data_IF_065482843099
#
_entry.id   IF_065482843099
#
_cell.length_a   1.000
_cell.length_b   1.000
_cell.length_c   1.000
_cell.angle_alpha   90.00
_cell.angle_beta   90.00
_cell.angle_gamma   90.00
#
_symmetry.space_group_name_H-M   'P 1'
#
loop_
_entity.id
_entity.type
_entity.pdbx_description
1 polymer ?
#
# COMPACT_ATOMS: atom_id res chain seq x y z
N UNK A 1 -20.46 6.13 12.61
CA UNK A 1 -19.98 6.41 11.86
C UNK A 1 -20.23 7.25 11.06
N UNK A 2 -19.23 8.19 11.10
CA UNK A 2 -19.30 9.44 10.27
C UNK A 2 -19.19 9.15 8.45
N UNK A 3 -19.83 9.72 7.26
CA UNK A 3 -19.50 9.76 6.61
C UNK A 3 -18.23 10.43 5.75
N UNK A 4 -17.34 9.69 5.33
CA UNK A 4 -15.86 10.31 5.23
C UNK A 4 -16.20 11.01 3.24
N UNK A 5 -16.10 12.15 3.14
CA UNK A 5 -16.01 12.74 2.42
C UNK A 5 -15.05 12.59 1.36
N UNK A 6 -15.60 12.41 0.24
CA UNK A 6 -14.76 12.34 -1.31
C UNK A 6 -13.58 12.55 -1.38
N UNK A 7 -12.72 12.33 -2.55
CA UNK A 7 -11.48 13.07 -2.97
C UNK A 7 -12.33 14.19 -3.84
N UNK A 8 -11.70 15.14 -4.14
CA UNK A 8 -12.13 16.08 -5.78
C UNK A 8 -12.42 15.23 -6.87
N UNK A 9 -10.86 14.31 -7.34
CA UNK A 9 -11.08 13.27 -8.16
C UNK A 9 -12.14 12.31 -8.11
N UNK A 10 -12.38 11.68 -7.24
CA UNK A 10 -12.97 10.96 -7.34
C UNK A 10 -14.57 11.84 -7.55
N UNK A 11 -15.33 12.79 -7.02
CA UNK A 11 -16.35 13.37 -7.11
C UNK A 11 -16.09 13.62 -8.40
N UNK A 12 -15.07 14.24 -9.22
CA UNK A 12 -15.44 14.51 -10.64
C UNK A 12 -15.75 12.84 -11.45
N UNK A 13 -15.30 11.96 -11.20
CA UNK A 13 -14.91 10.41 -12.13
C UNK A 13 -16.49 10.19 -11.65
N UNK A 14 -16.88 10.10 -10.56
CA UNK A 14 -18.63 10.20 -10.24
C UNK A 14 -19.55 10.97 -11.46
N UNK A 15 -19.34 12.15 -11.04
CA UNK A 15 -19.87 13.19 -12.01
C UNK A 15 -19.67 12.81 -13.63
N UNK A 16 -18.69 12.20 -14.15
CA UNK A 16 -18.86 11.64 -15.36
C UNK A 16 -19.18 10.64 -15.73
N UNK A 17 -19.20 9.80 -14.83
CA UNK A 17 -20.14 8.38 -14.58
C UNK A 17 -21.65 8.73 -14.63
N UNK A 18 -22.21 9.79 -13.23
CA UNK A 18 -23.18 9.68 -13.66
C UNK A 18 -23.64 10.23 -15.05
N UNK A 19 -23.03 11.34 -15.75
CA UNK A 19 -23.84 12.06 -16.72
C UNK A 19 -23.57 10.84 -17.97
N UNK A 20 -22.60 10.08 -18.42
CA UNK A 20 -22.49 9.19 -18.99
C UNK A 20 -23.99 7.95 -18.85
N UNK A 21 -23.88 7.42 -17.62
CA UNK A 21 -25.23 6.83 -17.32
C UNK A 21 -26.77 7.50 -17.66
N UNK A 22 -26.47 8.75 -17.31
CA UNK A 22 -27.89 9.48 -17.80
C UNK A 22 -28.02 9.41 -19.52
N UNK A 23 -27.21 9.85 -19.95
CA UNK A 23 -27.10 9.68 -21.82
C UNK A 23 -27.25 8.15 -22.11
N UNK A 24 -26.81 6.91 -21.19
CA UNK A 24 -27.64 5.89 -21.94
C UNK A 24 -28.72 5.53 -21.16
N UNK A 25 -29.43 6.00 -20.44
CA UNK A 25 -30.74 6.10 -19.97
C UNK A 25 -32.08 6.47 -20.98
N UNK A 26 -31.64 8.36 -21.33
CA UNK A 26 -32.09 9.03 -22.47
C UNK A 26 -31.98 8.47 -23.75
N UNK A 27 -31.39 6.79 -24.59
CA UNK A 27 -31.48 6.83 -25.52
C UNK A 27 -32.29 5.95 -25.57
N UNK A 28 -32.96 6.22 -26.89
CA UNK A 28 -33.74 4.56 -27.15
C UNK A 28 -33.69 3.60 -27.25
N UNK A 29 -33.99 2.69 -26.84
CA UNK A 29 -33.87 1.11 -27.17
C UNK A 29 -34.40 0.75 -28.15
N UNK A 30 -34.15 0.74 -28.88
CA UNK A 30 -34.96 -0.15 -30.21
C UNK A 30 -35.73 -1.69 -30.35
N UNK A 31 -34.17 -2.05 -29.20
CA UNK A 31 -34.19 -3.92 -29.87
C UNK A 31 -34.81 -4.39 -28.26
N UNK A 32 -35.29 -3.65 -26.98
CA UNK A 32 -35.38 -4.08 -26.02
C UNK A 32 -34.67 -4.31 -25.19
N UNK A 33 -33.32 -4.86 -25.25
CA UNK A 33 -32.23 -5.49 -25.03
C UNK A 33 -31.05 -4.59 -23.72
N UNK A 34 -31.56 -3.45 -23.64
CA UNK A 34 -30.86 -2.76 -22.57
C UNK A 34 -31.50 -3.14 -21.32
N UNK A 35 -30.79 -3.40 -20.43
CA UNK A 35 -31.36 -2.91 -19.31
C UNK A 35 -31.39 -1.93 -18.45
N UNK A 36 -32.26 -1.18 -18.67
CA UNK A 36 -32.50 0.29 -18.31
C UNK A 36 -32.82 0.14 -16.74
N UNK A 37 -33.47 -0.80 -15.80
CA UNK A 37 -33.61 -1.14 -14.49
C UNK A 37 -32.47 -0.79 -13.61
N UNK A 38 -31.17 -1.64 -14.28
CA UNK A 38 -29.53 -2.16 -13.75
C UNK A 38 -28.61 -0.61 -13.64
N UNK A 39 -29.11 -0.27 -15.06
CA UNK A 39 -28.71 1.47 -14.90
C UNK A 39 -29.26 2.87 -14.21
N UNK A 40 -30.78 2.28 -14.35
CA UNK A 40 -31.55 3.24 -13.13
C UNK A 40 -31.01 3.27 -11.74
N UNK A 41 -31.00 1.88 -11.42
CA UNK A 41 -30.18 1.71 -10.26
C UNK A 41 -28.80 2.13 -10.00
N UNK A 42 -27.98 1.58 -10.84
CA UNK A 42 -26.49 2.15 -10.68
C UNK A 42 -26.36 4.16 -10.45
N UNK A 43 -27.27 4.48 -11.39
CA UNK A 43 -27.30 6.04 -11.66
C UNK A 43 -28.07 6.66 -9.90
N UNK A 44 -28.93 6.10 -9.20
CA UNK A 44 -29.39 5.96 -8.29
C UNK A 44 -28.16 5.86 -6.82
N UNK A 45 -27.09 5.13 -7.18
CA UNK A 45 -26.38 4.23 -6.37
C UNK A 45 -25.69 5.87 -6.56
N UNK A 46 -25.56 5.73 -7.38
CA UNK A 46 -23.73 6.82 -7.72
C UNK A 46 -24.41 8.69 -6.98
N UNK A 47 -25.92 8.74 -7.71
CA UNK A 47 -26.40 9.99 -7.29
C UNK A 47 -26.38 10.36 -5.32
N UNK A 48 -27.14 9.35 -4.64
CA UNK A 48 -26.34 9.00 -3.51
C UNK A 48 -25.40 9.08 -3.06
N UNK A 49 -24.29 8.68 -3.29
CA UNK A 49 -22.76 8.92 -3.02
C UNK A 49 -22.05 9.70 -3.39
N UNK A 50 -22.79 10.91 -4.27
CA UNK A 50 -22.25 11.71 -4.43
C UNK A 50 -22.93 13.14 -3.49
N UNK A 51 -23.92 12.51 -3.18
CA UNK A 51 -24.69 13.30 -2.45
C UNK A 51 -24.64 13.16 -0.72
N UNK A 52 -23.75 12.38 -0.31
CA UNK A 52 -23.37 11.60 1.03
C UNK A 52 -21.95 12.15 0.96
N UNK A 53 -21.20 12.02 -0.41
CA UNK A 53 -19.92 12.52 -0.25
C UNK A 53 -19.29 13.48 -0.90
N UNK A 54 -20.06 14.40 -0.85
CA UNK A 54 -19.63 15.62 -1.55
C UNK A 54 -19.34 16.50 -0.03
N UNK A 55 -18.51 17.46 0.12
CA UNK A 55 -18.68 18.49 1.24
C UNK A 55 -19.79 19.29 0.54
N UNK A 56 -20.55 20.12 1.61
CA UNK A 56 -21.57 21.51 1.40
C UNK A 56 -20.42 22.27 1.33
N UNK A 57 -21.04 23.18 0.81
CA UNK A 57 -20.48 24.76 0.51
C UNK A 57 -19.79 25.63 1.92
N UNK A 58 -18.90 25.65 2.57
CA UNK A 58 -18.95 26.31 3.53
C UNK A 58 -18.93 28.04 3.41
N UNK A 59 -19.82 28.55 4.90
CA UNK A 59 -19.93 30.01 5.37
C UNK A 59 -18.57 29.99 6.13
N UNK A 60 -17.98 31.44 6.45
CA UNK A 60 -17.00 31.89 6.80
C UNK A 60 -17.06 31.40 8.61
N UNK A 61 -18.14 32.00 8.99
CA UNK A 61 -17.88 31.18 10.79
C UNK A 61 -17.92 29.77 10.51
N UNK A 62 -18.00 29.08 9.74
CA UNK A 62 -17.94 27.21 9.79
C UNK A 62 -16.41 27.14 9.22
N UNK A 63 -15.63 27.72 8.29
CA UNK A 63 -13.94 28.02 7.61
C UNK A 63 -13.27 28.29 9.35
N UNK A 64 -13.69 29.08 10.16
CA UNK A 64 -13.10 29.56 11.23
C UNK A 64 -13.32 28.31 12.40
N UNK A 65 -14.32 27.76 12.57
CA UNK A 65 -14.89 26.49 13.38
C UNK A 65 -13.76 25.28 12.76
N UNK A 66 -13.92 24.83 11.46
CA UNK A 66 -12.41 24.08 10.87
C UNK A 66 -11.81 24.36 10.84
N UNK A 67 -10.94 25.51 10.84
CA UNK A 67 -9.54 25.66 11.13
C UNK A 67 -9.13 25.59 12.99
N UNK A 68 -10.10 26.20 14.13
CA UNK A 68 -9.77 25.29 14.93
C UNK A 68 -10.01 24.28 15.37
N UNK A 69 -10.79 23.60 15.03
CA UNK A 69 -11.02 22.08 15.22
C UNK A 69 -9.33 21.21 14.34
N UNK A 70 -9.24 21.54 13.10
CA UNK A 70 -8.03 21.09 12.76
C UNK A 70 -6.88 21.60 13.37
N UNK A 71 -6.93 21.99 14.08
CA UNK A 71 -5.50 22.77 14.66
C UNK A 71 -5.54 21.95 16.16
N UNK A 72 -6.42 21.68 16.90
CA UNK A 72 -6.99 20.70 17.67
C UNK A 72 -6.56 18.96 17.68
N UNK A 73 -6.90 19.16 16.63
CA UNK A 73 -6.85 17.34 16.00
C UNK A 73 -5.48 16.83 15.36
N UNK A 74 -5.01 18.15 15.21
CA UNK A 74 -3.34 17.80 15.06
C UNK A 74 -2.76 17.44 16.24
N UNK A 75 -2.71 18.41 16.98
CA UNK A 75 -2.21 18.77 18.24
C UNK A 75 -2.60 17.47 18.76
N UNK A 76 -3.49 16.49 19.20
CA UNK A 76 -3.88 14.93 19.34
C UNK A 76 -3.44 13.76 18.33
N UNK A 77 -3.53 14.19 17.32
CA UNK A 77 -2.77 12.89 16.28
C UNK A 77 -1.53 13.23 16.59
N UNK A 78 -0.66 14.22 16.57
CA UNK A 78 0.75 14.16 16.57
C UNK A 78 1.27 13.76 18.36
N UNK A 79 0.15 13.82 19.24
CA UNK A 79 0.62 12.94 20.10
C UNK A 79 0.69 11.75 20.35
N UNK A 80 2.24 11.18 20.63
CA UNK A 80 2.67 9.80 21.23
C UNK A 80 2.89 9.37 19.41
N UNK A 81 2.78 10.13 18.63
CA UNK A 81 3.07 9.73 17.28
C UNK A 81 4.28 9.38 16.33
N UNK A 82 5.02 8.03 16.77
CA UNK A 82 5.97 7.76 16.05
C UNK A 82 7.62 8.71 15.07
N UNK A 83 8.19 8.94 15.57
CA UNK A 83 9.13 9.41 15.11
C UNK A 83 9.78 9.16 13.56
N UNK A 84 9.80 9.72 12.43
CA UNK A 84 9.98 9.24 11.14
C UNK A 84 11.32 8.85 11.05
N UNK A 85 11.77 8.54 12.07
CA UNK A 85 13.66 8.58 11.46
C UNK A 85 13.25 6.66 12.10
N UNK A 86 12.58 6.30 13.36
CA UNK A 86 12.58 4.98 14.04
C UNK A 86 11.67 4.37 12.94
N UNK A 87 10.75 4.96 12.14
CA UNK A 87 9.93 4.16 10.86
C UNK A 87 11.02 4.06 10.20
N UNK A 88 11.70 4.75 9.96
CA UNK A 88 12.86 4.56 8.61
C UNK A 88 14.13 3.23 9.23
N UNK A 89 14.80 3.79 10.12
CA UNK A 89 15.63 2.74 10.83
C UNK A 89 15.27 1.43 10.95
N UNK A 90 14.13 1.01 11.31
CA UNK A 90 13.13 -0.01 11.96
C UNK A 90 13.59 -0.57 13.11
N UNK A 91 13.20 0.14 14.22
CA UNK A 91 13.80 -0.47 15.40
C UNK A 91 12.93 -1.34 15.61
N UNK A 92 13.37 -2.12 16.06
CA UNK A 92 12.27 -3.22 16.76
C UNK A 92 11.26 -2.73 17.47
N UNK A 93 10.21 -3.12 17.26
CA UNK A 93 8.74 -2.45 18.07
C UNK A 93 8.11 -1.50 17.86
N UNK A 94 8.70 -0.20 16.90
CA UNK A 94 8.23 0.54 15.98
C UNK A 94 7.10 0.69 15.55
N UNK A 95 6.96 -1.18 14.18
CA UNK A 95 5.59 -1.09 13.94
C UNK A 95 4.73 -1.48 14.35
N UNK A 96 4.79 -1.84 15.77
CA UNK A 96 3.51 -2.42 17.25
C UNK A 96 3.22 -1.11 17.91
N UNK A 97 4.23 -0.20 17.79
CA UNK A 97 3.77 1.18 18.19
C UNK A 97 3.12 2.10 17.43
N UNK A 98 3.45 2.06 16.05
CA UNK A 98 2.59 2.97 15.06
C UNK A 98 1.20 2.14 15.04
N UNK A 99 1.66 0.86 14.95
CA UNK A 99 0.05 0.23 14.58
C UNK A 99 -1.09 0.57 15.65
N UNK A 100 -0.23 0.35 16.84
CA UNK A 100 -1.22 1.04 18.54
C UNK A 100 -1.65 2.24 18.28
N UNK A 101 -0.76 2.90 18.10
CA UNK A 101 -0.92 4.73 17.57
C UNK A 101 -2.41 4.41 16.80
N UNK A 102 -1.86 4.27 14.89
CA UNK A 102 -2.86 4.59 14.47
C UNK A 102 -4.10 4.50 14.79
N UNK A 103 -4.50 2.63 15.31
CA UNK A 103 -5.95 2.44 16.11
C UNK A 103 -6.24 3.36 16.71
N UNK A 104 -5.68 3.63 17.63
CA UNK A 104 -5.99 5.12 18.92
C UNK A 104 -6.54 5.94 17.96
N UNK A 105 -5.82 6.63 17.15
CA UNK A 105 -6.11 7.75 16.34
C UNK A 105 -7.03 7.68 15.33
N UNK A 106 -7.21 6.42 14.78
CA UNK A 106 -7.46 6.22 13.53
C UNK A 106 -9.25 7.29 13.24
N UNK A 107 -9.94 7.49 14.62
CA UNK A 107 -11.43 8.01 14.20
C UNK A 107 -11.01 9.55 14.64
N UNK A 108 -10.31 9.99 15.00
CA UNK A 108 -9.49 11.71 14.38
C UNK A 108 -8.87 11.46 13.34
N UNK A 109 -8.20 11.01 12.98
CA UNK A 109 -7.55 10.95 11.36
C UNK A 109 -8.85 11.37 10.67
N UNK A 110 -9.75 10.26 10.61
CA UNK A 110 -10.76 10.83 9.56
C UNK A 110 -11.87 12.03 9.68
N UNK A 111 -11.52 12.44 11.01
CA UNK A 111 -12.04 13.45 11.25
C UNK A 111 -11.37 15.00 10.77
N UNK A 112 -10.36 14.38 10.70
CA UNK A 112 -9.06 15.25 10.44
C UNK A 112 -9.12 15.74 9.01
N UNK A 113 -9.23 14.81 8.42
CA UNK A 113 -9.17 14.48 6.80
C UNK A 113 -10.31 14.95 6.22
N UNK A 114 -11.43 14.86 6.45
CA UNK A 114 -13.27 15.43 6.46
C UNK A 114 -12.82 17.26 6.69
N UNK A 115 -12.28 17.08 7.94
CA UNK A 115 -12.68 18.86 8.43
C UNK A 115 -11.48 19.45 7.10
N UNK A 116 -10.65 19.22 6.77
CA UNK A 116 -9.66 19.67 5.51
C UNK A 116 -10.09 19.60 4.26
N UNK A 117 -10.94 18.74 4.28
CA UNK A 117 -11.89 18.55 2.73
C UNK A 117 -13.18 19.52 2.58
N UNK A 118 -13.49 19.87 4.02
CA UNK A 118 -14.75 20.58 3.84
C UNK A 118 -13.99 22.04 3.66
N UNK A 119 -12.96 22.46 4.18
CA UNK A 119 -12.17 23.50 4.26
C UNK A 119 -11.77 24.09 2.95
N UNK A 120 -11.33 23.15 2.02
CA UNK A 120 -10.99 23.12 0.24
C UNK A 120 -10.73 21.72 0.02
N UNK A 121 -12.46 22.11 -0.91
CA UNK A 121 -12.88 21.23 -1.60
C UNK A 121 -12.48 20.43 -2.96
N UNK A 122 -11.73 21.65 -3.11
CA UNK A 122 -11.20 21.79 -5.06
C UNK A 122 -9.39 21.13 -4.70
N UNK A 123 -8.88 20.92 -3.72
CA UNK A 123 -7.33 20.63 -3.52
C UNK A 123 -7.22 19.31 -3.75
N UNK A 124 -6.96 18.84 -5.19
CA UNK A 124 -6.28 17.45 -5.12
C UNK A 124 -4.95 16.70 -4.83
N UNK A 125 -4.15 17.73 -4.52
CA UNK A 125 -2.70 17.30 -3.83
C UNK A 125 -3.32 16.15 -2.79
N UNK A 126 -2.28 15.46 -3.42
CA UNK A 126 -2.22 13.95 -2.73
C UNK A 126 -1.62 14.00 -1.17
N UNK A 127 -1.09 15.12 -1.21
CA UNK A 127 -0.17 15.57 0.70
C UNK A 127 -1.45 16.20 1.31
N UNK A 128 -2.16 16.74 0.63
CA UNK A 128 -3.21 17.70 1.57
C UNK A 128 -3.59 16.81 2.97
N UNK A 129 -4.34 15.12 2.27
CA UNK A 129 -4.67 15.06 3.30
C UNK A 129 -4.36 13.69 3.75
N UNK A 130 -2.47 14.01 3.93
CA UNK A 130 -1.57 13.05 3.94
C UNK A 130 -1.35 12.74 5.75
N UNK A 131 -1.67 12.17 6.78
CA UNK A 131 -0.98 12.24 7.88
C UNK A 131 0.24 12.15 8.68
N UNK A 132 0.74 11.70 7.54
CA UNK A 132 2.31 11.45 7.75
C UNK A 132 2.96 13.15 7.43
N UNK A 133 2.40 14.22 6.66
CA UNK A 133 2.69 15.31 7.05
C UNK A 133 2.71 16.14 8.65
N UNK A 134 2.04 15.42 9.49
CA UNK A 134 2.03 15.88 10.77
C UNK A 134 3.04 15.27 11.92
N UNK A 135 3.81 14.22 11.02
CA UNK A 135 4.71 13.47 11.51
C UNK A 135 5.86 14.27 11.90
N UNK A 136 6.58 14.64 12.69
CA UNK A 136 7.55 16.15 13.33
C UNK A 136 8.80 15.55 12.89
N UNK A 137 9.27 15.97 10.97
CA UNK A 137 10.37 16.06 10.50
C UNK A 137 11.45 16.27 11.60
N UNK A 138 12.32 15.72 11.74
CA UNK A 138 13.37 15.47 12.01
C UNK A 138 14.44 16.01 10.70
N UNK A 139 15.04 16.10 10.50
CA UNK A 139 16.02 16.74 9.15
C UNK A 139 16.47 15.15 8.51
N UNK A 140 15.96 14.75 8.00
CA UNK A 140 16.44 13.33 6.81
C UNK A 140 17.54 13.24 6.81
N UNK A 141 18.23 14.44 6.41
CA UNK A 141 19.55 14.48 6.04
C UNK A 141 20.64 14.39 6.92
N UNK A 142 20.22 14.11 8.37
CA UNK A 142 21.20 13.52 9.58
C UNK A 142 21.02 12.28 9.79
N UNK A 143 19.77 11.25 9.31
CA UNK A 143 19.48 10.01 9.67
C UNK A 143 21.22 9.02 9.11
N UNK A 144 21.76 8.74 9.42
CA UNK A 144 22.77 7.87 9.36
C UNK A 144 22.28 6.36 8.60
N UNK A 145 22.20 5.71 7.49
CA UNK A 145 21.43 4.65 7.41
C UNK A 145 22.13 3.64 8.54
N UNK A 146 21.04 3.09 9.14
CA UNK A 146 21.80 2.08 10.16
C UNK A 146 21.94 0.64 9.31
N UNK A 147 22.86 0.51 9.24
CA UNK A 147 23.72 -0.86 8.85
C UNK A 147 23.67 -1.83 9.57
N UNK A 148 22.47 -2.35 8.88
CA UNK A 148 22.33 -4.03 9.43
C UNK A 148 23.45 -4.52 8.90
N UNK A 149 24.35 -4.77 10.10
CA UNK A 149 25.64 -5.87 9.74
C UNK A 149 24.58 -7.35 9.16
N UNK A 150 24.35 -7.43 7.73
CA UNK A 150 24.39 -9.00 7.36
C UNK A 150 24.63 -9.85 7.80
N UNK A 151 25.37 -10.31 8.71
CA UNK A 151 26.62 -11.51 8.86
C UNK A 151 27.54 -10.91 10.35
N UNK A 152 26.89 -11.15 11.26
CA UNK A 152 27.43 -11.31 12.89
C UNK A 152 26.77 -12.05 13.42
N UNK A 153 26.95 -13.43 13.23
CA UNK A 153 26.50 -14.44 14.12
C UNK A 153 27.00 -13.96 15.78
N UNK A 154 25.98 -13.91 16.48
CA UNK A 154 26.53 -13.27 18.11
C UNK A 154 26.40 -14.40 18.90
N UNK A 155 27.06 -16.23 18.29
CA UNK A 155 27.33 -16.69 19.38
C UNK A 155 28.58 -17.11 19.72
N UNK A 156 29.29 -16.47 20.93
CA UNK A 156 30.13 -16.85 21.44
C UNK A 156 31.24 -15.96 20.85
N UNK A 157 31.01 -14.69 22.20
CA UNK A 157 32.55 -14.43 22.39
C UNK A 157 33.61 -13.53 21.88
N UNK A 158 33.61 -14.03 20.31
CA UNK A 158 34.35 -12.91 19.55
C UNK A 158 34.31 -12.65 18.39
N UNK A 159 34.68 -11.42 17.97
CA UNK A 159 33.84 -10.44 17.00
C UNK A 159 34.98 -11.29 15.73
N UNK A 160 34.75 -11.93 15.39
CA UNK A 160 35.41 -12.90 13.49
C UNK A 160 35.10 -11.60 12.58
N UNK A 161 36.12 -11.04 12.11
CA UNK A 161 35.61 -9.78 11.16
C UNK A 161 35.17 -10.81 9.64
N UNK A 162 33.95 -11.12 9.35
CA UNK A 162 33.76 -11.31 8.31
C UNK A 162 34.64 -10.59 7.12
N UNK A 163 34.86 -11.63 6.35
CA UNK A 163 35.84 -11.09 5.30
C UNK A 163 35.50 -10.38 4.43
N UNK A 164 36.32 -8.86 3.99
CA UNK A 164 35.90 -7.96 3.28
C UNK A 164 36.74 -9.04 1.70
N UNK A 165 35.36 -8.99 0.82
CA UNK A 165 36.06 -9.88 -0.35
C UNK A 165 37.42 -8.65 -0.70
N UNK A 166 38.45 -9.46 -0.86
CA UNK A 166 39.87 -8.72 -1.23
C UNK A 166 39.74 -7.79 -1.58
N UNK A 167 40.24 -6.59 -1.69
CA UNK A 167 40.20 -5.14 -1.96
C UNK A 167 40.25 -5.13 -3.68
N UNK A 168 41.23 -5.99 -4.60
CA UNK A 168 41.27 -6.32 -5.75
C UNK A 168 39.97 -6.64 -6.75
N UNK A 169 39.02 -7.11 -5.74
CA UNK A 169 37.74 -7.26 -7.02
C UNK A 169 36.82 -5.69 -6.56
N UNK A 170 37.14 -4.63 -5.60
CA UNK A 170 36.44 -3.86 -5.63
C UNK A 170 36.30 -2.80 -7.14
N UNK A 171 37.90 -2.78 -7.28
CA UNK A 171 38.75 -1.76 -8.44
C UNK A 171 38.09 -2.48 -10.05
N UNK A 172 38.13 -3.55 -9.69
CA UNK A 172 37.93 -4.34 -11.28
C UNK A 172 36.66 -3.70 -11.73
N UNK A 173 35.31 -3.51 -10.72
CA UNK A 173 34.06 -2.73 -11.22
C UNK A 173 34.06 -1.16 -11.24
N UNK A 174 35.35 -0.69 -11.50
CA UNK A 174 34.98 1.02 -11.35
C UNK A 174 36.51 1.30 -12.47
N UNK A 175 36.01 0.35 -13.35
CA UNK A 175 37.15 1.02 -14.76
C UNK A 175 36.75 0.79 -15.58
N UNK A 176 36.70 2.39 -16.28
CA UNK A 176 36.23 2.54 -17.52
C UNK A 176 35.96 1.55 -19.02
N UNK A 177 35.26 1.42 -19.64
CA UNK A 177 35.01 0.37 -20.82
C UNK A 177 35.58 0.23 -21.96
N UNK A 178 36.94 0.47 -22.06
CA UNK A 178 37.75 0.07 -22.92
C UNK A 178 38.76 -1.27 -23.09
N UNK A 179 39.13 -1.97 -21.87
CA UNK A 179 39.61 -2.96 -21.45
C UNK A 179 38.38 -4.66 -21.61
N UNK A 180 37.48 -4.38 -21.72
CA UNK A 180 36.62 -5.83 -21.40
C UNK A 180 36.81 -6.59 -23.10
N UNK A 181 37.47 -6.69 -23.79
CA UNK A 181 37.51 -6.90 -25.25
C UNK A 181 38.83 -8.13 -25.39
N UNK A 182 39.45 -7.78 -24.49
CA UNK A 182 40.70 -8.97 -24.85
C UNK A 182 41.04 -10.22 -24.07
N UNK A 183 39.99 -10.32 -22.79
CA UNK A 183 39.77 -11.48 -22.63
C UNK A 183 38.41 -12.88 -22.67
N UNK A 184 37.99 -12.70 -23.60
CA UNK A 184 37.06 -13.48 -24.02
C UNK A 184 37.17 -14.66 -25.67
N UNK A 185 38.95 -14.64 -25.35
CA UNK A 185 39.56 -15.71 -27.08
C UNK A 185 40.61 -16.80 -26.31
N UNK A 186 40.22 -17.23 -25.16
CA UNK A 186 40.95 -18.31 -24.75
C UNK A 186 39.96 -19.27 -23.57
N UNK A 187 38.96 -19.95 -24.39
CA UNK A 187 38.86 -21.36 -23.73
C UNK A 187 38.57 -21.93 -24.93
N UNK A 188 39.25 -23.60 -25.04
CA UNK A 188 38.99 -24.38 -25.71
C UNK A 188 37.56 -25.36 -25.42
N UNK A 189 37.12 -26.06 -26.62
CA UNK A 189 35.84 -26.67 -26.40
C UNK A 189 36.08 -27.73 -25.57
N UNK A 190 35.92 -28.21 -24.29
CA UNK A 190 36.00 -29.50 -23.73
C UNK A 190 34.51 -29.94 -23.67
N UNK A 191 34.61 -31.25 -24.42
CA UNK A 191 33.96 -32.27 -24.79
C UNK A 191 32.57 -32.28 -23.89
N UNK A 192 31.13 -32.49 -25.11
CA UNK A 192 30.04 -32.38 -24.71
C UNK A 192 29.68 -33.83 -23.61
N UNK A 193 29.67 -34.09 -22.86
CA UNK A 193 28.95 -35.27 -22.03
C UNK A 193 27.66 -34.72 -21.63
N UNK A 194 27.16 -35.46 -22.15
CA UNK A 194 25.36 -35.68 -22.67
C UNK A 194 24.87 -36.41 -21.65
N UNK A 195 24.36 -35.37 -20.81
CA UNK A 195 23.41 -36.45 -19.60
C UNK A 195 22.11 -36.39 -20.14
N UNK A 196 21.46 -37.45 -20.48
CA UNK A 196 20.21 -37.41 -20.51
C UNK A 196 19.04 -37.92 -19.05
N UNK A 197 19.03 -36.64 -18.75
CA UNK A 197 18.16 -36.84 -17.68
C UNK A 197 16.73 -37.45 -18.55
N UNK A 198 15.63 -39.12 -17.61
CA UNK A 198 14.73 -39.12 -18.49
C UNK A 198 13.70 -38.57 -17.15
N UNK A 199 13.13 -38.04 -17.98
CA UNK A 199 11.80 -37.88 -17.53
C UNK A 199 10.77 -39.01 -17.96
N UNK A 200 10.39 -39.77 -16.75
CA UNK A 200 9.52 -40.25 -16.78
C UNK A 200 8.08 -39.38 -16.23
N UNK A 201 7.26 -39.35 -16.93
CA UNK A 201 5.74 -38.88 -16.35
C UNK A 201 5.53 -38.27 -15.12
N UNK A 202 5.15 -36.84 -14.86
CA UNK A 202 4.18 -36.84 -14.34
C UNK A 202 3.62 -34.86 -14.32
N UNK A 203 2.66 -34.93 -15.02
CA UNK A 203 2.25 -33.64 -14.70
C UNK A 203 1.61 -33.08 -13.85
N UNK A 204 2.25 -32.09 -13.37
CA UNK A 204 1.46 -30.99 -12.18
C UNK A 204 1.35 -29.96 -12.11
N UNK A 205 -0.31 -29.96 -12.66
CA UNK A 205 -1.23 -28.84 -13.05
C UNK A 205 -1.69 -28.31 -11.58
N UNK A 206 -1.04 -27.13 -10.88
CA UNK A 206 -1.81 -27.18 -9.51
C UNK A 206 -2.96 -26.21 -9.38
N UNK A 207 -3.87 -26.61 -10.14
CA UNK A 207 -5.29 -25.93 -9.72
C UNK A 207 -5.55 -25.76 -8.51
N UNK A 208 -6.28 -24.99 -8.86
CA UNK A 208 -7.13 -24.10 -7.17
C UNK A 208 -8.06 -25.01 -6.32
N UNK A 209 -7.87 -26.07 -6.22
CA UNK A 209 -9.61 -26.68 -5.60
C UNK A 209 -9.13 -27.95 -4.74
N UNK A 210 -8.01 -27.32 -3.87
CA UNK A 210 -8.34 -28.27 -2.23
C UNK A 210 -8.32 -27.54 -0.81
N UNK A 211 -8.60 -26.53 -1.09
CA UNK A 211 -8.71 -25.78 0.48
C UNK A 211 -10.46 -26.03 0.51
N UNK A 212 -11.05 -26.69 0.28
CA UNK A 212 -12.99 -26.93 0.83
C UNK A 212 -13.06 -28.46 0.77
N UNK A 213 -12.04 -29.02 0.62
CA UNK A 213 -11.76 -30.26 1.23
C UNK A 213 -11.55 -30.66 2.39
N UNK A 214 -11.10 -30.13 2.97
CA UNK A 214 -9.92 -30.27 4.13
C UNK A 214 -10.48 -29.72 5.24
N UNK A 215 -11.89 -28.60 5.12
CA UNK A 215 -12.16 -28.11 6.12
C UNK A 215 -13.92 -29.35 6.77
N UNK A 216 -14.06 -30.16 5.33
CA UNK A 216 -15.26 -31.02 5.38
C UNK A 216 -14.23 -32.39 6.60
N UNK A 217 -13.34 -32.53 6.64
CA UNK A 217 -12.98 -33.79 6.91
C UNK A 217 -12.68 -33.57 8.58
N UNK A 218 -12.19 -32.51 9.22
CA UNK A 218 -12.31 -32.03 10.19
C UNK A 218 -13.71 -31.31 11.19
N UNK A 219 -14.36 -30.88 10.13
CA UNK A 219 -16.31 -31.00 10.87
C UNK A 219 -16.44 -32.22 11.33
N UNK A 220 -16.20 -33.26 10.63
CA UNK A 220 -16.92 -34.40 10.76
C UNK A 220 -16.00 -35.98 11.92
N UNK A 221 -14.92 -35.23 12.27
CA UNK A 221 -13.94 -35.57 13.58
C UNK A 221 -14.62 -35.16 15.03
N UNK A 222 -15.25 -34.00 14.70
CA UNK A 222 -15.81 -33.22 16.07
C UNK A 222 -17.26 -33.77 16.95
N UNK A 223 -17.94 -34.39 15.83
CA UNK A 223 -18.74 -35.02 15.97
C UNK A 223 -19.04 -36.65 16.60
N UNK A 224 -18.32 -37.14 16.30
CA UNK A 224 -17.60 -38.66 17.01
C UNK A 224 -17.32 -39.18 18.38
N UNK A 225 -16.75 -37.83 19.27
CA UNK A 225 -16.43 -37.84 20.44
C UNK A 225 -17.52 -37.39 21.76
N UNK A 226 -18.84 -36.85 21.39
CA UNK A 226 -20.00 -36.92 22.21
C UNK A 226 -20.58 -37.68 22.29
N UNK A 227 -20.90 -39.37 21.93
CA UNK A 227 -21.61 -39.70 22.67
C UNK A 227 -20.74 -41.18 23.58
#
# INVERSE_FOLDING_TARGET
>A
MGTQFLKPRQIRDNEEERDRLKVIMDQPDPDGKFNKGEVGAQLHRINKFLEEGTPPPTTLERRDELNREIATLEAEISDNMPFREDMVRSTPGTGDHHRKWEKANKSKILRWKDAKRELDPTNDDVDFTNVEILRRQNDLGKIVPFRQYSGVDMRGGDIVPGGIPDAEKIEARIAPPEVAVAVLEQEEPTEAQSFTVACDDCHFTRTKDTKKKADSALRMHRLKKHK
#
